data_IF_404916023771
#
_entry.id   IF_404916023771
#
_cell.length_a   1.000
_cell.length_b   1.000
_cell.length_c   1.000
_cell.angle_alpha   90.00
_cell.angle_beta   90.00
_cell.angle_gamma   90.00
#
_symmetry.space_group_name_H-M   'P 1'
#
loop_
_entity.id
_entity.type
_entity.pdbx_description
1 polymer ?
#
# COMPACT_ATOMS: atom_id res chain seq x y z
N UNK A 1 -31.96 -21.38 -28.69
CA UNK A 1 -30.80 -20.75 -27.78
C UNK A 1 -30.26 -21.65 -27.90
N UNK A 2 -29.22 -21.91 -28.77
CA UNK A 2 -28.45 -23.35 -28.55
C UNK A 2 -27.03 -23.36 -27.70
N UNK A 3 -27.08 -24.85 -26.93
CA UNK A 3 -26.30 -24.76 -25.48
C UNK A 3 -25.22 -24.35 -26.25
N UNK A 4 -24.50 -24.81 -27.35
CA UNK A 4 -23.42 -23.73 -27.36
C UNK A 4 -22.89 -22.58 -27.13
N UNK A 5 -23.66 -21.57 -26.94
CA UNK A 5 -23.45 -20.31 -26.84
C UNK A 5 -23.61 -19.96 -25.26
N UNK A 6 -24.58 -20.57 -24.42
CA UNK A 6 -24.51 -21.20 -22.75
C UNK A 6 -22.61 -21.05 -22.36
N UNK A 7 -22.48 -22.30 -23.11
CA UNK A 7 -21.03 -22.29 -22.44
C UNK A 7 -19.77 -21.16 -22.99
N UNK A 8 -19.96 -20.68 -23.99
CA UNK A 8 -18.98 -19.38 -24.41
C UNK A 8 -18.76 -18.49 -23.46
N UNK A 9 -20.49 -18.13 -22.91
CA UNK A 9 -20.12 -16.95 -22.07
C UNK A 9 -19.74 -17.45 -20.67
N UNK A 10 -20.30 -18.72 -20.23
CA UNK A 10 -19.03 -19.08 -18.70
C UNK A 10 -18.20 -18.85 -18.50
N UNK A 11 -17.37 -18.60 -19.76
CA UNK A 11 -15.28 -18.86 -19.96
C UNK A 11 -15.25 -17.36 -20.03
N UNK A 12 -16.14 -16.33 -20.44
CA UNK A 12 -15.73 -14.63 -20.02
C UNK A 12 -16.04 -14.34 -18.69
N UNK A 13 -16.73 -14.78 -18.30
CA UNK A 13 -17.04 -14.43 -16.68
C UNK A 13 -15.91 -14.91 -15.42
N UNK A 14 -15.18 -15.93 -16.07
CA UNK A 14 -14.14 -16.64 -15.21
C UNK A 14 -13.06 -15.95 -15.20
N UNK A 15 -12.32 -14.72 -16.35
CA UNK A 15 -11.73 -13.99 -16.61
C UNK A 15 -11.47 -12.77 -16.46
N UNK A 16 -12.77 -12.57 -15.79
CA UNK A 16 -12.88 -10.85 -14.82
C UNK A 16 -12.17 -10.83 -13.61
N UNK A 17 -12.12 -11.49 -13.36
CA UNK A 17 -11.42 -11.49 -11.64
C UNK A 17 -9.33 -11.14 -11.95
N UNK A 18 -8.85 -11.70 -13.31
CA UNK A 18 -7.87 -10.93 -13.47
C UNK A 18 -7.16 -9.67 -13.60
N UNK A 19 -8.94 -9.07 -14.43
CA UNK A 19 -8.72 -7.80 -15.18
C UNK A 19 -8.51 -6.63 -14.28
N UNK A 20 -9.63 -7.02 -13.24
CA UNK A 20 -10.37 -6.01 -12.43
C UNK A 20 -8.86 -5.95 -11.45
N UNK A 21 -7.85 -6.56 -10.83
CA UNK A 21 -6.85 -6.74 -10.17
C UNK A 21 -5.41 -6.29 -11.17
N UNK A 22 -5.87 -6.52 -12.62
CA UNK A 22 -4.70 -5.29 -13.27
C UNK A 22 -5.00 -3.75 -13.39
N UNK A 23 -6.65 -3.70 -13.70
CA UNK A 23 -7.18 -2.17 -13.77
C UNK A 23 -6.97 -1.47 -12.29
N UNK A 24 -6.91 -1.82 -11.08
CA UNK A 24 -6.45 -1.14 -9.82
C UNK A 24 -5.09 -0.01 -9.87
N UNK A 25 -4.19 -1.05 -10.58
CA UNK A 25 -2.69 -0.38 -11.06
C UNK A 25 -2.74 0.53 -11.97
N UNK A 26 -3.66 0.24 -13.21
CA UNK A 26 -3.82 1.42 -14.06
C UNK A 26 -4.79 2.32 -13.94
N UNK A 27 -5.46 2.36 -13.46
CA UNK A 27 -6.76 3.35 -12.32
C UNK A 27 -5.99 4.15 -11.44
N UNK A 28 -4.65 3.60 -10.33
CA UNK A 28 -4.29 4.27 -10.02
C UNK A 28 -3.26 5.11 -10.31
N UNK A 29 -2.67 4.33 -11.34
CA UNK A 29 -1.57 5.53 -12.17
C UNK A 29 -2.03 5.99 -13.29
N UNK A 30 -3.21 5.96 -13.30
CA UNK A 30 -3.71 7.35 -14.28
C UNK A 30 -4.09 8.23 -13.35
N UNK A 31 -4.91 8.16 -12.47
CA UNK A 31 -5.06 9.46 -10.94
C UNK A 31 -3.97 9.83 -10.47
N UNK A 32 -2.79 9.16 -10.17
CA UNK A 32 -2.03 9.39 -9.59
C UNK A 32 -1.59 10.84 -10.68
N UNK A 33 -1.23 10.13 -12.39
CA UNK A 33 -0.47 10.94 -13.15
C UNK A 33 -1.79 12.27 -13.35
N UNK A 34 -2.30 12.48 -13.14
CA UNK A 34 -3.68 13.58 -13.31
C UNK A 34 -3.08 14.11 -12.52
N UNK A 35 -3.13 13.82 -11.23
CA UNK A 35 -2.86 14.58 -9.68
C UNK A 35 -1.69 15.68 -9.46
N UNK A 36 -0.62 14.45 -9.83
CA UNK A 36 0.43 14.93 -10.04
C UNK A 36 0.69 16.20 -11.11
N UNK A 37 0.43 16.04 -12.25
CA UNK A 37 0.35 16.60 -13.36
C UNK A 37 -0.33 18.00 -13.51
N UNK A 38 -1.72 17.94 -12.29
CA UNK A 38 -1.73 19.51 -12.62
C UNK A 38 -1.07 20.22 -10.97
N UNK A 39 -0.23 19.15 -9.65
CA UNK A 39 0.38 20.13 -9.27
C UNK A 39 1.83 20.61 -9.49
N UNK A 40 2.35 19.74 -10.48
CA UNK A 40 3.56 20.43 -10.80
C UNK A 40 4.28 19.68 -12.27
N UNK A 41 3.17 19.77 -13.15
CA UNK A 41 3.21 19.41 -14.41
C UNK A 41 3.90 18.60 -14.84
N UNK A 42 4.50 18.43 -16.19
CA UNK A 42 4.41 16.95 -16.72
C UNK A 42 5.77 16.13 -15.71
N UNK A 43 6.34 16.55 -14.80
CA UNK A 43 7.38 16.03 -14.03
C UNK A 43 6.20 15.53 -12.37
N UNK A 44 5.64 15.91 -12.62
CA UNK A 44 4.57 15.70 -11.04
C UNK A 44 3.69 14.56 -11.81
N UNK A 45 3.00 14.69 -13.03
CA UNK A 45 2.37 13.56 -13.83
C UNK A 45 3.21 11.96 -13.80
N UNK A 46 4.68 11.95 -13.74
CA UNK A 46 5.25 10.69 -14.07
C UNK A 46 5.13 10.48 -12.79
N UNK A 47 5.69 11.42 -11.58
CA UNK A 47 6.15 10.80 -10.09
C UNK A 47 4.89 10.79 -9.49
N UNK A 48 3.64 10.96 -9.89
CA UNK A 48 1.82 11.03 -10.03
C UNK A 48 1.92 9.31 -9.87
N UNK A 49 1.79 9.35 -11.60
CA UNK A 49 1.35 8.32 -11.99
C UNK A 49 2.22 6.98 -11.43
N UNK A 50 3.47 6.94 -10.77
CA UNK A 50 4.07 5.73 -10.16
C UNK A 50 3.77 5.64 -8.70
N UNK A 51 3.41 6.52 -8.06
CA UNK A 51 2.74 6.78 -6.43
C UNK A 51 1.52 6.28 -6.84
N UNK A 52 0.79 6.63 -7.71
CA UNK A 52 -0.70 5.94 -8.02
C UNK A 52 -0.54 4.99 -8.48
N UNK A 53 0.06 4.28 -9.09
CA UNK A 53 0.16 2.89 -9.52
C UNK A 53 0.36 1.84 -8.61
N UNK A 54 1.38 2.37 -7.21
CA UNK A 54 1.75 1.35 -5.99
C UNK A 54 0.75 1.74 -5.18
N UNK A 55 -0.05 2.81 -5.00
CA UNK A 55 -1.54 2.70 -4.21
C UNK A 55 -2.49 2.12 -5.46
N UNK A 56 -2.96 2.17 -5.77
CA UNK A 56 -4.32 1.72 -6.82
C UNK A 56 -4.05 0.10 -7.14
N UNK A 57 -3.09 -0.62 -6.48
CA UNK A 57 -2.99 -2.22 -5.63
C UNK A 57 -4.02 -1.95 -4.50
N UNK A 58 -5.08 -2.02 -4.54
CA UNK A 58 -5.77 -1.87 -3.12
C UNK A 58 -5.54 -2.73 -1.80
N UNK A 59 -4.32 -3.23 -1.58
CA UNK A 59 -3.78 -3.74 -0.36
C UNK A 59 -1.93 -3.63 -0.63
N UNK A 60 -1.68 -2.29 -0.77
CA UNK A 60 -0.20 -1.74 -0.13
C UNK A 60 0.99 -3.21 -0.01
N UNK A 61 1.87 -2.20 1.23
CA UNK A 61 2.69 -4.07 0.72
C UNK A 61 2.36 -4.89 1.93
N UNK A 62 1.38 -4.30 3.04
CA UNK A 62 0.58 -5.54 3.41
C UNK A 62 -0.99 -5.50 2.52
N UNK A 63 -0.83 -6.68 2.30
CA UNK A 63 -2.45 -7.25 1.46
C UNK A 63 -3.37 -6.47 2.27
N UNK A 64 -4.73 -6.56 1.18
CA UNK A 64 -6.43 -5.78 1.83
C UNK A 64 -6.56 -6.46 2.89
N UNK A 65 -6.05 -8.30 3.00
CA UNK A 65 -6.78 -9.41 4.66
C UNK A 65 -5.19 -9.00 5.70
N UNK A 66 -4.19 -8.59 5.30
CA UNK A 66 -3.63 -8.76 6.16
C UNK A 66 -3.19 -7.29 6.83
N UNK A 67 -3.28 -6.62 6.41
CA UNK A 67 -3.95 -4.75 7.00
C UNK A 67 -4.49 -4.86 8.36
N UNK A 68 -5.63 -5.50 8.74
CA UNK A 68 -6.90 -5.08 9.67
C UNK A 68 -6.12 -6.00 10.56
N UNK A 69 -5.37 -7.40 10.50
CA UNK A 69 -4.83 -8.22 11.56
C UNK A 69 -3.43 -7.64 11.76
N UNK A 70 -2.63 -6.97 11.35
CA UNK A 70 -1.36 -6.00 10.89
C UNK A 70 -1.44 -5.14 12.37
N UNK A 71 -2.72 -4.30 12.30
CA UNK A 71 -2.98 -3.36 13.17
C UNK A 71 -3.31 -3.86 14.38
N UNK A 72 -4.26 -4.97 14.32
CA UNK A 72 -4.35 -5.90 15.76
C UNK A 72 -3.61 -6.45 16.38
N UNK A 73 -2.59 -6.92 15.77
CA UNK A 73 -1.40 -7.16 16.03
C UNK A 73 -0.43 -6.33 16.83
N UNK A 74 -0.19 -5.17 16.17
CA UNK A 74 0.55 -3.73 16.74
C UNK A 74 0.03 -3.64 17.79
N UNK A 75 -1.55 -3.40 17.89
CA UNK A 75 -2.28 -2.88 18.74
C UNK A 75 -2.07 -3.23 20.41
N UNK A 76 -2.18 -5.11 19.90
CA UNK A 76 -2.01 -5.66 21.08
C UNK A 76 -0.82 -6.08 21.66
N UNK A 77 0.38 -5.62 20.70
CA UNK A 77 1.58 -5.59 21.51
C UNK A 77 2.13 -4.39 22.13
N UNK A 78 1.30 -3.36 22.13
CA UNK A 78 1.50 -2.31 22.95
C UNK A 78 2.70 -1.73 22.94
N UNK A 79 2.93 -1.42 21.45
CA UNK A 79 4.31 -1.11 21.19
C UNK A 79 4.16 0.48 21.16
N UNK A 80 5.38 1.46 22.11
CA UNK A 80 5.20 2.77 22.28
C UNK A 80 5.03 3.37 21.08
N UNK A 81 4.24 4.48 20.90
CA UNK A 81 3.87 5.54 20.32
C UNK A 81 5.17 6.50 20.18
N UNK A 82 5.87 6.55 18.83
CA UNK A 82 6.80 7.87 18.75
C UNK A 82 6.02 8.74 18.24
N UNK A 83 6.21 10.04 19.34
CA UNK A 83 5.49 11.42 18.74
C UNK A 83 6.56 11.96 17.90
N UNK A 84 5.91 12.26 16.72
CA UNK A 84 6.74 13.22 15.95
C UNK A 84 5.87 14.23 15.11
N UNK A 85 6.72 15.44 14.99
CA UNK A 85 6.14 16.71 14.72
C UNK A 85 5.74 17.04 13.49
N UNK A 86 6.37 15.94 12.46
CA UNK A 86 6.18 15.85 11.28
C UNK A 86 5.06 15.24 10.52
N UNK A 87 4.84 15.38 9.43
CA UNK A 87 3.76 14.91 8.62
C UNK A 87 3.67 13.36 8.11
N UNK A 88 2.90 12.41 9.11
CA UNK A 88 3.09 10.83 9.13
C UNK A 88 2.14 10.45 7.44
N UNK A 89 3.23 10.44 6.26
CA UNK A 89 2.96 10.03 5.13
C UNK A 89 3.69 9.09 4.62
N UNK A 90 3.32 8.81 3.46
CA UNK A 90 3.68 7.43 2.80
C UNK A 90 4.72 9.17 2.06
N UNK A 91 6.52 8.15 1.80
CA UNK A 91 7.54 9.09 1.41
C UNK A 91 8.09 9.82 2.71
N UNK A 92 7.24 10.03 3.79
CA UNK A 92 8.34 10.56 5.28
C UNK A 92 9.87 9.53 5.59
N UNK A 93 10.13 10.07 5.76
CA UNK A 93 11.78 9.82 6.20
C UNK A 93 11.85 10.14 7.76
N UNK A 94 11.47 8.58 8.79
CA UNK A 94 11.34 8.92 10.43
C UNK A 94 13.14 8.90 11.02
N UNK A 95 13.38 9.50 11.97
CA UNK A 95 14.65 9.44 12.36
C UNK A 95 15.25 8.15 12.49
N UNK A 96 16.49 8.14 12.21
CA UNK A 96 17.21 6.76 12.42
C UNK A 96 17.60 6.22 14.14
N UNK A 97 17.42 7.77 15.34
CA UNK A 97 17.49 7.37 16.43
C UNK A 97 16.42 7.90 17.10
N UNK A 98 16.35 6.95 18.05
CA UNK A 98 14.76 7.90 19.06
C UNK A 98 13.50 6.74 18.91
N UNK A 99 13.40 6.45 17.48
CA UNK A 99 12.45 5.95 17.31
C UNK A 99 12.39 3.90 17.08
N UNK A 100 12.10 3.09 17.82
CA UNK A 100 12.29 1.82 17.49
C UNK A 100 11.22 1.34 16.28
N UNK A 101 12.00 0.51 15.26
CA UNK A 101 11.49 -0.24 14.19
C UNK A 101 11.93 -1.83 14.89
N UNK A 102 10.86 -2.23 14.44
CA UNK A 102 10.12 -3.89 14.80
C UNK A 102 10.42 -4.37 13.35
N UNK A 103 10.88 -6.00 13.90
CA UNK A 103 10.99 -7.23 12.32
C UNK A 103 9.50 -6.80 11.93
N UNK A 104 8.68 -7.26 10.82
CA UNK A 104 7.64 -7.61 10.26
C UNK A 104 7.57 -9.27 10.62
N UNK A 105 6.49 -9.39 11.05
CA UNK A 105 6.59 -10.90 11.35
C UNK A 105 6.28 -11.48 9.77
N UNK A 106 6.83 -13.25 9.91
CA UNK A 106 6.97 -13.51 8.48
C UNK A 106 5.69 -13.96 7.99
N UNK A 107 4.56 -14.10 8.56
CA UNK A 107 2.88 -14.37 8.31
C UNK A 107 2.71 -13.28 7.45
N UNK A 108 2.95 -11.94 7.64
CA UNK A 108 2.65 -11.44 6.79
C UNK A 108 2.83 -10.89 5.40
N UNK A 109 3.91 -12.26 4.88
CA UNK A 109 4.27 -12.14 3.52
C UNK A 109 5.45 -10.79 3.38
N UNK A 110 5.43 -9.98 3.96
CA UNK A 110 6.25 -8.69 3.81
C UNK A 110 7.37 -8.71 3.54
N UNK A 111 8.47 -8.42 2.14
CA UNK A 111 9.86 -8.62 1.79
C UNK A 111 10.71 -7.91 2.74
N UNK A 112 11.80 -9.38 2.80
CA UNK A 112 12.79 -8.96 4.07
C UNK A 112 13.48 -7.60 3.50
N UNK A 113 13.35 -6.49 4.53
CA UNK A 113 14.30 -5.43 5.42
C UNK A 113 12.62 -4.49 5.51
N UNK A 114 11.73 -4.52 5.41
CA UNK A 114 10.73 -3.71 5.72
C UNK A 114 10.53 -3.91 7.19
N UNK A 115 10.54 -2.51 7.88
CA UNK A 115 10.08 -2.71 9.49
C UNK A 115 8.64 -1.96 9.86
N UNK A 116 8.35 -2.12 10.95
CA UNK A 116 7.73 -1.45 11.32
C UNK A 116 7.27 -0.26 12.61
N UNK A 117 6.81 0.34 13.34
CA UNK A 117 6.92 1.16 13.82
C UNK A 117 5.62 1.91 14.28
N UNK A 118 5.67 2.37 15.67
CA UNK A 118 4.20 3.46 15.58
C UNK A 118 4.25 5.04 15.40
N UNK A 119 3.97 5.49 14.89
CA UNK A 119 4.29 7.10 14.88
C UNK A 119 3.05 7.74 15.10
N UNK A 120 2.86 8.66 16.22
CA UNK A 120 1.31 9.40 16.61
C UNK A 120 0.18 8.75 16.32
N UNK A 121 0.44 7.54 17.35
CA UNK A 121 -0.29 6.70 17.82
C UNK A 121 -0.87 5.74 16.39
N UNK A 122 -0.40 5.95 15.08
CA UNK A 122 -0.60 5.12 13.50
C UNK A 122 0.34 4.11 13.68
N UNK A 123 0.32 2.64 13.26
CA UNK A 123 0.93 1.88 12.48
C UNK A 123 1.32 2.26 11.44
N UNK A 124 2.94 1.95 11.13
CA UNK A 124 3.42 2.50 9.84
C UNK A 124 4.60 1.34 9.37
N UNK A 125 4.53 1.48 8.24
CA UNK A 125 5.57 0.00 7.56
C UNK A 125 6.66 1.17 6.85
N UNK A 126 8.00 1.14 7.21
CA UNK A 126 9.38 1.53 6.45
C UNK A 126 9.71 0.70 6.14
N UNK A 127 11.11 1.37 5.11
CA UNK A 127 12.00 0.55 4.26
C UNK A 127 13.51 0.84 5.22
N UNK A 128 14.59 0.13 4.89
CA UNK A 128 15.32 -0.05 5.53
C UNK A 128 16.48 1.31 5.80
N UNK A 129 15.86 2.41 4.67
CA UNK A 129 16.08 3.84 4.91
C UNK A 129 15.34 4.33 5.72
N UNK A 130 14.19 3.72 6.71
CA UNK A 130 13.57 4.39 7.57
C UNK A 130 12.40 5.23 6.38
N UNK A 131 11.88 5.32 5.62
CA UNK A 131 11.22 6.02 4.88
C UNK A 131 9.53 5.22 4.46
N UNK A 132 8.94 5.96 5.36
CA UNK A 132 7.24 5.18 5.10
C UNK A 132 7.29 4.88 3.96
N UNK A 133 6.85 3.88 4.09
CA UNK A 133 6.48 3.19 2.49
C UNK A 133 4.84 2.74 2.79
N UNK A 134 3.83 2.52 3.85
CA UNK A 134 2.59 2.36 4.08
C UNK A 134 2.33 3.08 5.15
N UNK A 135 1.16 3.62 5.74
CA UNK A 135 0.49 3.75 6.63
C UNK A 135 -0.62 3.15 7.20
N UNK A 136 -0.74 2.76 8.16
CA UNK A 136 -1.92 1.59 8.71
C UNK A 136 -3.09 2.15 8.89
N UNK A 137 -4.31 2.42 8.31
CA UNK A 137 -5.22 3.14 8.88
C UNK A 137 -6.40 2.10 9.93
#
# INVERSE_FOLDING_TARGET
>A
MNIKTLLAASAIALALPMAAQAQGLVRGAEQGARDGGDAAGPVGAIVGGAVGAATGTVGGILGIDDRPRFRSYVTERRVRSYDYDGSVAVGTVLPGSGVTYYDVPDDYRVKPGYRYTVVNDRPVLVDRGHRIVEVID
#
